data_IF_729366631144
#
_entry.id   IF_729366631144
#
_cell.length_a   1.000
_cell.length_b   1.000
_cell.length_c   1.000
_cell.angle_alpha   90.00
_cell.angle_beta   90.00
_cell.angle_gamma   90.00
#
_symmetry.space_group_name_H-M   'P 1'
#
loop_
_entity.id
_entity.type
_entity.pdbx_description
1 polymer ?
#
# COMPACT_ATOMS: atom_id res chain seq x y z
N UNK A 1 22.49 7.32 -1.06
CA UNK A 1 22.68 8.78 -1.09
C UNK A 1 21.81 9.24 -0.01
N UNK A 2 21.63 9.25 1.31
CA UNK A 2 23.58 10.09 2.08
C UNK A 2 22.40 11.51 2.43
N UNK A 3 22.42 11.28 3.46
CA UNK A 3 21.46 13.17 4.21
C UNK A 3 20.29 12.28 4.97
N UNK A 4 20.74 11.80 6.27
CA UNK A 4 21.43 12.78 7.59
C UNK A 4 21.64 14.16 7.71
N UNK A 5 20.23 14.75 8.08
CA UNK A 5 20.05 15.92 8.61
C UNK A 5 19.41 14.80 10.04
N UNK A 6 19.89 14.66 10.95
CA UNK A 6 20.92 15.47 12.11
C UNK A 6 19.82 16.27 12.73
N UNK A 7 19.30 15.57 13.65
CA UNK A 7 19.08 16.05 15.39
C UNK A 7 18.27 17.45 15.28
N UNK A 8 16.91 16.57 16.00
CA UNK A 8 16.51 17.21 17.53
C UNK A 8 15.45 16.35 17.63
N UNK A 9 15.75 15.72 19.27
CA UNK A 9 14.78 15.73 20.34
C UNK A 9 13.86 14.22 20.05
N UNK A 10 14.30 13.56 21.29
CA UNK A 10 13.23 13.17 22.29
C UNK A 10 12.96 11.35 21.91
N UNK A 11 14.00 11.07 22.38
CA UNK A 11 14.12 9.64 23.59
C UNK A 11 12.93 9.31 23.68
N UNK A 12 12.76 7.81 23.17
CA UNK A 12 12.24 6.86 23.47
C UNK A 12 12.21 5.09 22.66
N UNK A 13 13.76 4.56 22.91
CA UNK A 13 14.18 3.27 23.48
C UNK A 13 13.35 2.07 22.39
N UNK A 14 14.20 1.30 22.42
CA UNK A 14 14.04 -0.37 21.94
C UNK A 14 13.06 -0.56 20.53
N UNK A 15 14.03 -0.68 19.47
CA UNK A 15 13.84 -1.60 18.25
C UNK A 15 13.43 -2.81 19.20
N UNK A 16 13.20 -3.81 18.44
CA UNK A 16 13.38 -5.03 17.69
C UNK A 16 12.74 -4.95 16.17
N UNK A 17 13.79 -5.11 15.43
CA UNK A 17 13.73 -6.11 14.17
C UNK A 17 12.35 -6.42 14.01
N UNK A 18 11.34 -6.20 13.08
CA UNK A 18 10.86 -7.47 12.31
C UNK A 18 10.55 -5.99 11.05
N UNK A 19 12.01 -6.28 10.03
CA UNK A 19 11.92 -6.06 8.91
C UNK A 19 10.61 -7.61 8.10
N UNK A 20 9.33 -7.32 8.61
CA UNK A 20 9.15 -8.35 7.36
C UNK A 20 9.58 -8.11 5.77
N UNK A 21 10.62 -8.46 5.65
CA UNK A 21 10.68 -8.73 4.30
C UNK A 21 9.81 -9.60 4.23
N UNK A 22 8.64 -9.14 3.00
CA UNK A 22 7.81 -10.51 2.43
C UNK A 22 8.61 -11.04 1.54
N UNK A 23 8.60 -11.80 1.57
CA UNK A 23 9.58 -13.30 0.17
C UNK A 23 8.54 -12.81 -0.19
N UNK A 24 8.64 -12.05 -1.11
CA UNK A 24 7.95 -11.73 -2.57
C UNK A 24 8.22 -13.53 -3.23
N UNK A 25 7.16 -14.47 -2.81
CA UNK A 25 7.33 -15.74 -3.51
C UNK A 25 6.27 -14.99 -4.82
N UNK A 26 7.31 -15.46 -6.00
CA UNK A 26 6.30 -15.65 -7.81
C UNK A 26 4.94 -16.66 -7.48
N UNK A 27 4.07 -16.13 -6.78
CA UNK A 27 2.61 -17.26 -6.76
C UNK A 27 1.80 -15.84 -7.88
N UNK A 28 1.43 -16.68 -8.56
CA UNK A 28 0.03 -16.03 -9.49
C UNK A 28 -0.74 -15.27 -8.58
N UNK A 29 -1.28 -13.72 -9.17
CA UNK A 29 -2.25 -13.11 -8.45
C UNK A 29 -3.10 -13.57 -7.96
N UNK A 30 -3.93 -13.75 -6.61
CA UNK A 30 -5.38 -14.07 -6.98
C UNK A 30 -6.22 -13.63 -7.61
N UNK A 31 -7.43 -14.24 -7.44
CA UNK A 31 -8.34 -13.47 -8.54
C UNK A 31 -8.97 -12.17 -7.54
N UNK A 32 -8.84 -12.19 -6.38
CA UNK A 32 -9.35 -10.67 -5.77
C UNK A 32 -7.77 -9.58 -5.79
N UNK A 33 -6.45 -9.76 -6.11
CA UNK A 33 -5.53 -9.38 -6.46
C UNK A 33 -5.47 -8.70 -8.10
N UNK A 34 -6.09 -9.66 -8.90
CA UNK A 34 -6.41 -9.35 -10.42
C UNK A 34 -7.30 -8.39 -10.61
N UNK A 35 -8.88 -8.41 -9.84
CA UNK A 35 -9.90 -7.34 -9.34
C UNK A 35 -9.59 -5.66 -9.15
N UNK A 36 -9.01 -6.09 -7.90
CA UNK A 36 -8.04 -4.63 -7.32
C UNK A 36 -7.24 -3.94 -8.64
N UNK A 37 -6.87 -4.72 -9.31
CA UNK A 37 -5.95 -4.48 -9.93
C UNK A 37 -6.85 -3.49 -11.24
N UNK A 38 -8.10 -4.52 -11.80
CA UNK A 38 -8.67 -3.97 -13.32
C UNK A 38 -9.59 -2.89 -12.35
N UNK A 39 -10.16 -2.64 -10.91
CA UNK A 39 -10.92 -1.91 -10.48
C UNK A 39 -10.07 -0.68 -10.63
N UNK A 40 -8.41 -0.92 -10.05
CA UNK A 40 -7.76 0.85 -10.10
C UNK A 40 -7.37 0.90 -10.89
N UNK A 41 -7.37 0.55 -12.68
CA UNK A 41 -7.28 0.91 -13.86
C UNK A 41 -8.77 1.74 -14.21
N UNK A 42 -9.68 0.89 -13.78
CA UNK A 42 -11.06 1.65 -14.39
C UNK A 42 -11.13 2.80 -13.31
N UNK A 43 -10.73 2.95 -12.22
CA UNK A 43 -10.58 4.13 -11.77
C UNK A 43 -10.23 5.88 -12.45
N UNK A 44 -9.16 5.20 -13.40
CA UNK A 44 -8.87 6.55 -14.07
C UNK A 44 -8.66 7.53 -13.25
N UNK A 45 -9.04 8.69 -13.79
CA UNK A 45 -9.17 10.18 -13.19
C UNK A 45 -9.62 10.38 -11.91
N UNK A 46 -10.68 9.13 -11.45
CA UNK A 46 -11.65 9.84 -10.43
C UNK A 46 -10.28 9.81 -8.67
N UNK A 47 -10.43 10.68 -8.32
CA UNK A 47 -9.87 11.13 -7.09
C UNK A 47 -11.18 11.25 -5.68
N UNK A 48 -10.48 11.80 -4.90
CA UNK A 48 -11.38 11.77 -3.33
C UNK A 48 -12.42 10.79 -3.43
N UNK A 49 -13.21 11.40 -2.72
CA UNK A 49 -14.78 10.65 -2.15
C UNK A 49 -14.81 9.85 -3.77
N UNK A 50 -15.45 10.22 -5.07
CA UNK A 50 -15.96 9.31 -6.21
C UNK A 50 -15.14 8.42 -5.78
N UNK A 51 -13.27 8.16 -6.10
CA UNK A 51 -12.75 7.03 -5.96
C UNK A 51 -13.15 6.22 -5.30
N UNK A 52 -13.25 6.41 -3.98
CA UNK A 52 -13.09 5.69 -2.80
C UNK A 52 -14.96 5.11 -2.78
N UNK A 53 -15.89 5.48 -3.62
CA UNK A 53 -17.17 4.79 -3.98
C UNK A 53 -17.21 3.92 -4.76
N UNK A 54 -16.37 4.34 -5.98
CA UNK A 54 -16.41 3.33 -6.68
C UNK A 54 -15.55 2.16 -6.84
N UNK A 55 -14.22 2.31 -6.01
CA UNK A 55 -13.19 1.47 -5.28
C UNK A 55 -14.25 0.53 -4.30
N UNK A 56 -15.49 0.60 -3.90
CA UNK A 56 -16.03 0.03 -2.73
C UNK A 56 -16.69 -0.87 -3.64
N UNK A 57 -17.69 0.31 -4.78
CA UNK A 57 -18.63 -0.80 -5.57
C UNK A 57 -17.94 -1.43 -6.24
N UNK A 58 -16.87 -1.46 -6.79
CA UNK A 58 -15.99 -2.32 -7.92
C UNK A 58 -15.52 -3.58 -7.03
N UNK A 59 -15.13 -3.67 -5.77
CA UNK A 59 -14.62 -4.35 -5.14
C UNK A 59 -15.85 -5.12 -3.92
N UNK A 60 -16.84 -4.52 -4.05
CA UNK A 60 -18.22 -5.07 -3.24
C UNK A 60 -18.17 -7.15 -3.92
N UNK A 61 -17.47 -7.25 -4.81
CA UNK A 61 -17.88 -8.85 -5.06
C UNK A 61 -17.63 -9.97 -4.14
#
# INVERSE_FOLDING_TARGET
>A
MRRTFAALLLACTVTPLAVAADPKTDKAPSAQQMRMTECNQRAGDKKGEERKQFMSECLKG
#
